data_IF_855097687532
#
_entry.id   IF_855097687532
#
_cell.length_a   1.000
_cell.length_b   1.000
_cell.length_c   1.000
_cell.angle_alpha   90.00
_cell.angle_beta   90.00
_cell.angle_gamma   90.00
#
_symmetry.space_group_name_H-M   'P 1'
#
loop_
_entity.id
_entity.type
_entity.pdbx_description
1 polymer ?
#
# COMPACT_ATOMS: atom_id res chain seq x y z
N UNK A 1 -31.51 -23.80 -12.12
CA UNK A 1 -32.04 -22.93 -13.03
C UNK A 1 -31.31 -21.19 -12.19
N UNK A 2 -29.71 -21.26 -12.49
CA UNK A 2 -29.19 -19.69 -11.52
C UNK A 2 -29.45 -18.67 -12.38
N UNK A 3 -30.63 -18.09 -11.63
CA UNK A 3 -31.44 -16.60 -11.63
C UNK A 3 -29.89 -15.68 -12.28
N UNK A 4 -30.20 -14.79 -13.05
CA UNK A 4 -28.84 -13.92 -13.51
C UNK A 4 -29.45 -12.56 -12.22
N UNK A 5 -28.68 -12.23 -11.59
CA UNK A 5 -29.38 -11.46 -10.54
C UNK A 5 -28.73 -9.78 -11.43
N UNK A 6 -30.22 -8.85 -11.00
CA UNK A 6 -30.08 -7.56 -11.76
C UNK A 6 -29.10 -6.81 -11.54
N UNK A 7 -28.02 -6.82 -10.58
CA UNK A 7 -26.39 -6.28 -10.44
C UNK A 7 -25.74 -6.88 -11.49
N UNK A 8 -25.92 -8.22 -12.18
CA UNK A 8 -24.70 -8.80 -12.86
C UNK A 8 -24.18 -8.13 -13.77
N UNK A 9 -24.96 -7.15 -14.77
CA UNK A 9 -24.23 -5.90 -15.24
C UNK A 9 -23.21 -4.99 -15.07
N UNK A 10 -23.77 -4.58 -13.68
CA UNK A 10 -22.50 -3.77 -12.70
C UNK A 10 -21.08 -4.33 -12.20
N UNK A 11 -21.58 -6.01 -12.73
CA UNK A 11 -20.09 -6.91 -11.47
C UNK A 11 -18.65 -6.21 -11.98
N UNK A 12 -18.29 -5.36 -13.32
CA UNK A 12 -17.44 -5.73 -13.79
C UNK A 12 -17.53 -3.69 -14.00
N UNK A 13 -17.96 -3.00 -13.35
CA UNK A 13 -18.30 -1.80 -13.73
C UNK A 13 -17.64 -0.89 -12.83
N UNK A 14 -16.69 -0.15 -13.00
CA UNK A 14 -15.90 1.03 -12.16
C UNK A 14 -16.53 1.77 -11.50
N UNK A 15 -16.68 2.86 -10.81
CA UNK A 15 -17.18 4.02 -10.18
C UNK A 15 -17.58 4.96 -11.59
N UNK A 16 -16.23 5.19 -12.21
CA UNK A 16 -16.10 5.96 -13.07
C UNK A 16 -17.39 5.49 -14.74
N UNK A 17 -17.99 4.33 -14.60
CA UNK A 17 -18.79 3.74 -15.52
C UNK A 17 -19.59 3.85 -15.19
N UNK A 18 -20.57 4.39 -14.61
CA UNK A 18 -21.55 4.21 -13.82
C UNK A 18 -22.52 5.67 -14.44
N UNK A 19 -23.33 5.30 -15.17
CA UNK A 19 -24.16 6.50 -15.99
C UNK A 19 -24.84 7.51 -14.84
N UNK A 20 -24.96 8.47 -15.73
CA UNK A 20 -25.29 9.76 -15.22
C UNK A 20 -24.86 10.07 -13.48
N UNK A 21 -23.64 10.94 -13.17
CA UNK A 21 -23.47 11.04 -12.07
C UNK A 21 -22.34 12.03 -12.05
N UNK A 22 -21.96 13.26 -11.30
CA UNK A 22 -21.16 14.45 -11.36
C UNK A 22 -19.94 13.71 -10.19
N UNK A 23 -19.94 12.76 -9.85
CA UNK A 23 -18.70 12.61 -8.93
C UNK A 23 -17.47 12.23 -9.14
N UNK A 24 -16.79 12.62 -8.56
CA UNK A 24 -14.62 12.72 -9.09
C UNK A 24 -14.02 11.74 -7.93
N UNK A 25 -13.42 11.38 -8.80
CA UNK A 25 -12.45 10.28 -8.21
C UNK A 25 -11.94 11.00 -6.31
N UNK A 26 -11.44 12.04 -6.57
CA UNK A 26 -10.92 12.96 -5.17
C UNK A 26 -12.29 13.04 -4.24
N UNK A 27 -13.21 12.71 -4.44
CA UNK A 27 -14.92 13.14 -3.71
C UNK A 27 -14.77 11.27 -2.97
N UNK A 28 -14.18 10.67 -3.62
CA UNK A 28 -13.94 9.29 -3.00
C UNK A 28 -13.44 8.62 -2.33
N UNK A 29 -13.51 8.43 -1.03
CA UNK A 29 -12.75 7.56 0.04
C UNK A 29 -12.29 6.29 -0.33
N UNK A 30 -13.20 5.44 -0.74
CA UNK A 30 -12.87 4.34 -0.89
C UNK A 30 -13.72 3.13 -2.33
N UNK A 31 -13.32 3.98 -3.11
CA UNK A 31 -13.18 3.49 -5.03
C UNK A 31 -12.71 2.33 -5.22
N UNK A 32 -13.65 2.13 -5.45
CA UNK A 32 -13.54 0.23 -6.38
C UNK A 32 -12.27 1.05 -7.90
N UNK A 33 -10.92 0.03 -7.97
CA UNK A 33 -10.29 0.48 -8.85
C UNK A 33 -9.64 -0.72 -9.47
N UNK A 34 -10.39 -1.75 -9.48
CA UNK A 34 -10.15 -3.36 -10.29
C UNK A 34 -10.50 -2.88 -11.40
N UNK A 35 -9.69 -3.26 -12.38
CA UNK A 35 -10.26 -3.66 -13.67
C UNK A 35 -10.88 -5.25 -13.97
N UNK A 36 -12.18 -4.85 -14.65
CA UNK A 36 -12.83 -6.26 -14.83
C UNK A 36 -11.82 -7.19 -15.89
N UNK A 37 -12.70 -8.24 -16.36
CA UNK A 37 -11.65 -9.56 -16.93
C UNK A 37 -11.22 -9.20 -17.81
N UNK A 38 -10.46 -9.69 -18.77
CA UNK A 38 -10.15 -9.16 -19.98
C UNK A 38 -10.84 -10.16 -21.30
N UNK A 39 -10.83 -9.22 -22.48
CA UNK A 39 -11.43 -9.61 -23.69
C UNK A 39 -11.70 -11.81 -23.98
N UNK A 40 -10.32 -11.78 -23.47
CA UNK A 40 -10.26 -13.49 -23.77
C UNK A 40 -11.03 -14.12 -22.68
N UNK A 41 -10.60 -13.84 -21.25
CA UNK A 41 -11.50 -14.39 -20.02
C UNK A 41 -13.07 -14.38 -20.23
N UNK A 42 -13.51 -13.09 -21.10
CA UNK A 42 -14.45 -12.87 -21.19
C UNK A 42 -15.57 -14.24 -21.90
N UNK A 43 -14.46 -14.24 -22.98
CA UNK A 43 -14.63 -14.96 -23.95
C UNK A 43 -15.10 -16.54 -23.71
N UNK A 44 -13.51 -16.94 -23.16
CA UNK A 44 -13.96 -18.32 -22.34
C UNK A 44 -14.88 -18.69 -21.67
N UNK A 45 -15.45 -17.50 -20.37
CA UNK A 45 -16.59 -17.38 -19.84
C UNK A 45 -17.76 -17.38 -20.21
N UNK A 46 -17.84 -17.10 -21.31
CA UNK A 46 -19.44 -16.92 -22.21
C UNK A 46 -19.74 -16.04 -21.93
N UNK A 47 -19.22 -14.44 -21.16
CA UNK A 47 -19.99 -13.12 -20.57
C UNK A 47 -19.74 -12.30 -21.98
N UNK A 48 -19.52 -12.64 -23.26
CA UNK A 48 -19.18 -12.00 -24.46
C UNK A 48 -19.88 -10.45 -24.48
N UNK A 49 -21.41 -10.97 -23.46
CA UNK A 49 -22.50 -9.88 -24.19
C UNK A 49 -22.26 -8.87 -22.91
N UNK A 50 -21.43 -8.97 -22.23
CA UNK A 50 -20.51 -7.64 -21.06
C UNK A 50 -19.13 -7.35 -22.01
N UNK A 51 -18.65 -7.53 -23.13
CA UNK A 51 -17.86 -6.49 -23.38
C UNK A 51 -19.05 -5.38 -24.52
N UNK A 52 -20.16 -5.42 -25.05
CA UNK A 52 -20.68 -4.56 -25.60
C UNK A 52 -20.78 -3.02 -25.40
N UNK A 53 -20.62 -3.01 -24.07
CA UNK A 53 -20.62 -1.40 -23.39
C UNK A 53 -19.39 -1.23 -23.39
N UNK A 54 -17.88 -1.85 -23.39
CA UNK A 54 -16.60 -1.49 -23.63
C UNK A 54 -16.33 -1.02 -24.75
N UNK A 55 -17.20 -1.29 -25.78
CA UNK A 55 -16.00 -1.15 -27.11
C UNK A 55 -16.62 -0.09 -27.56
N UNK A 56 -17.39 1.14 -27.40
CA UNK A 56 -17.58 2.31 -28.28
C UNK A 56 -17.13 3.56 -27.61
N UNK A 57 -16.31 3.20 -26.67
CA UNK A 57 -15.39 4.60 -26.01
C UNK A 57 -14.52 5.00 -27.01
N UNK A 58 -14.64 6.41 -27.23
CA UNK A 58 -14.21 7.11 -28.22
C UNK A 58 -13.19 7.18 -27.33
N UNK A 59 -12.10 7.79 -27.75
CA UNK A 59 -10.65 8.43 -27.04
C UNK A 59 -10.94 9.92 -26.22
N UNK A 60 -11.85 11.10 -26.64
CA UNK A 60 -12.81 11.97 -26.39
C UNK A 60 -13.52 11.17 -24.87
N UNK A 61 -14.21 9.92 -24.61
CA UNK A 61 -14.55 9.71 -23.76
C UNK A 61 -13.98 9.17 -22.47
N UNK A 62 -12.53 8.22 -22.99
CA UNK A 62 -11.45 8.09 -22.35
C UNK A 62 -10.64 8.91 -21.50
N UNK A 63 -10.52 10.49 -22.99
CA UNK A 63 -9.91 11.21 -21.53
C UNK A 63 -11.15 12.32 -20.75
N UNK A 64 -12.49 12.11 -20.77
CA UNK A 64 -13.12 12.37 -20.19
C UNK A 64 -13.14 11.72 -18.49
N UNK A 65 -12.94 10.49 -18.60
CA UNK A 65 -12.83 9.76 -17.75
C UNK A 65 -11.24 9.84 -16.82
N UNK A 66 -10.57 10.08 -17.88
CA UNK A 66 -9.56 10.23 -17.14
C UNK A 66 -9.65 11.83 -16.03
N UNK A 67 -9.78 12.61 -16.80
CA UNK A 67 -10.48 14.16 -16.14
C UNK A 67 -11.44 13.68 -14.54
N UNK A 68 -12.46 12.54 -15.00
CA UNK A 68 -13.30 12.60 -14.01
C UNK A 68 -12.75 11.69 -12.70
N UNK A 69 -11.32 11.19 -12.81
CA UNK A 69 -10.46 10.49 -11.33
C UNK A 69 -10.30 11.40 -11.05
N UNK A 70 -9.62 12.33 -11.69
CA UNK A 70 -8.72 13.65 -10.79
C UNK A 70 -8.03 13.26 -9.44
N UNK A 71 -7.40 12.22 -9.44
CA UNK A 71 -6.54 11.45 -8.25
C UNK A 71 -5.07 12.42 -7.99
N UNK A 72 -4.97 13.70 -8.61
CA UNK A 72 -4.14 14.48 -8.60
C UNK A 72 -4.41 15.34 -7.23
N UNK A 73 -5.69 15.67 -6.66
CA UNK A 73 -6.60 16.42 -5.97
C UNK A 73 -6.63 15.24 -4.76
N UNK A 74 -6.73 14.04 -4.84
CA UNK A 74 -6.90 13.57 -3.80
C UNK A 74 -6.55 13.73 -2.30
N UNK A 75 -6.35 14.16 -1.06
CA UNK A 75 -6.27 14.17 -0.09
C UNK A 75 -6.09 13.14 0.72
N UNK A 76 -7.22 11.86 0.73
CA UNK A 76 -7.17 10.78 1.60
C UNK A 76 -8.08 9.85 0.62
N UNK A 77 -7.45 8.69 0.72
CA UNK A 77 -7.68 7.64 -0.28
C UNK A 77 -7.89 6.15 0.40
N UNK A 78 -8.50 5.28 0.69
CA UNK A 78 -8.71 3.67 0.79
C UNK A 78 -8.79 2.84 -0.53
N UNK A 79 -7.69 2.38 -0.90
CA UNK A 79 -7.61 1.19 -2.12
C UNK A 79 -7.67 -0.03 -1.11
N UNK A 80 -7.76 -0.13 -0.19
CA UNK A 80 -7.80 -1.59 0.66
C UNK A 80 -8.63 -2.93 0.35
N UNK A 81 -8.28 -4.00 0.35
CA UNK A 81 -8.87 -5.15 0.26
C UNK A 81 -10.00 -5.55 -1.63
N UNK A 82 -8.93 -4.71 -2.79
CA UNK A 82 -8.91 -5.37 -3.79
C UNK A 82 -8.00 -5.94 -4.32
N UNK A 83 -6.78 -6.47 -3.68
CA UNK A 83 -6.08 -7.38 -4.53
C UNK A 83 -5.50 -6.86 -5.45
N UNK A 84 -4.93 -5.74 -5.56
CA UNK A 84 -4.52 -4.82 -6.44
C UNK A 84 -2.74 -5.14 -6.82
N UNK A 85 -2.57 -6.12 -5.82
CA UNK A 85 -0.84 -6.64 -6.46
C UNK A 85 -1.14 -8.26 -7.52
N UNK A 86 -2.25 -8.49 -7.85
CA UNK A 86 -2.46 -9.10 -8.71
C UNK A 86 -1.73 -8.97 -10.76
N UNK A 87 -1.48 -9.75 -11.52
CA UNK A 87 -0.82 -9.28 -12.10
C UNK A 87 -1.73 -8.35 -13.43
N UNK A 88 -2.98 -8.55 -13.18
CA UNK A 88 -4.26 -8.39 -13.96
C UNK A 88 -4.33 -6.58 -13.55
N UNK A 89 -4.14 -6.22 -12.35
CA UNK A 89 -4.50 -5.19 -11.95
C UNK A 89 -3.32 -4.21 -11.34
N UNK A 90 -2.25 -4.69 -11.35
CA UNK A 90 -0.84 -4.10 -10.63
C UNK A 90 -0.54 -2.63 -12.03
N UNK A 91 -1.04 -2.84 -12.92
CA UNK A 91 -0.01 -1.71 -13.82
C UNK A 91 -1.18 -0.44 -13.75
N UNK A 92 -2.47 -1.17 -13.70
CA UNK A 92 -3.84 0.02 -13.62
C UNK A 92 -3.41 0.30 -12.22
N UNK A 93 -3.30 -0.13 -11.00
CA UNK A 93 -2.95 0.45 -10.03
C UNK A 93 -1.67 1.39 -9.62
N UNK A 94 -0.39 1.10 -10.62
CA UNK A 94 0.56 1.81 -9.98
C UNK A 94 0.55 2.67 -11.25
N UNK A 95 -0.44 3.18 -12.80
CA UNK A 95 -1.00 4.47 -13.58
C UNK A 95 -1.69 5.23 -11.79
N UNK A 96 -2.79 4.72 -11.29
CA UNK A 96 -3.35 5.92 -10.41
C UNK A 96 -2.22 6.04 -9.12
N UNK A 97 -1.17 4.88 -8.55
CA UNK A 97 -0.79 5.52 -7.66
C UNK A 97 0.54 6.72 -8.03
N UNK A 98 0.90 6.84 -9.54
CA UNK A 98 1.42 7.82 -9.92
C UNK A 98 1.41 9.29 -9.97
N UNK A 99 -0.41 8.96 -9.96
CA UNK A 99 -1.07 10.55 -10.10
C UNK A 99 -1.35 11.10 -8.83
N UNK A 100 -1.04 10.41 -7.59
CA UNK A 100 -1.77 10.58 -6.37
C UNK A 100 -0.40 11.65 -5.57
N UNK A 101 -0.20 13.05 -6.12
CA UNK A 101 0.99 13.79 -6.15
C UNK A 101 0.18 14.92 -4.49
N UNK A 102 -0.90 14.84 -4.12
CA UNK A 102 -1.37 15.32 -3.05
C UNK A 102 -2.12 14.79 -2.10
N UNK A 103 -2.08 13.31 -2.27
CA UNK A 103 -1.99 12.21 -1.00
C UNK A 103 -1.74 12.71 0.29
N UNK A 104 -2.34 12.63 1.01
CA UNK A 104 -1.66 13.21 2.81
C UNK A 104 -2.06 11.36 3.45
N UNK A 105 -3.16 10.65 3.34
CA UNK A 105 -3.65 9.48 3.88
C UNK A 105 -3.78 8.43 2.62
N UNK A 106 -3.00 7.61 3.26
CA UNK A 106 -3.26 5.98 2.05
C UNK A 106 -3.74 4.94 2.74
N UNK A 107 -4.55 4.45 2.37
CA UNK A 107 -4.56 2.75 2.91
C UNK A 107 -4.81 1.66 1.87
N UNK A 108 -3.75 1.15 2.12
CA UNK A 108 -3.59 0.01 1.09
C UNK A 108 -3.37 -1.52 1.73
N UNK A 109 -4.48 -1.60 2.78
CA UNK A 109 -4.25 -2.78 3.36
C UNK A 109 -5.01 -4.30 2.48
N UNK A 110 -4.29 -5.07 2.60
CA UNK A 110 -4.74 -6.67 2.47
C UNK A 110 -4.57 -6.54 0.25
N UNK A 111 -4.09 -5.87 -0.15
CA UNK A 111 -3.66 -6.09 -1.97
C UNK A 111 -2.77 -7.09 -2.42
N UNK A 112 -1.68 -8.08 -1.51
CA UNK A 112 -0.80 -8.62 -2.58
C UNK A 112 0.08 -8.19 -2.78
N UNK A 113 0.87 -7.05 -2.38
CA UNK A 113 1.35 -5.79 -2.66
C UNK A 113 2.95 -6.33 -2.44
N UNK A 114 4.19 -6.26 -3.49
CA UNK A 114 5.37 -6.94 -3.39
C UNK A 114 6.75 -5.71 -3.43
N UNK A 115 6.06 -4.61 -4.44
CA UNK A 115 6.58 -3.64 -4.73
C UNK A 115 6.36 -2.19 -5.08
N UNK A 116 6.14 -1.35 -4.53
CA UNK A 116 6.09 0.29 -4.27
C UNK A 116 7.47 1.23 -4.92
N UNK A 117 8.50 0.99 -4.72
CA UNK A 117 10.07 1.32 -4.93
C UNK A 117 9.42 2.33 -6.00
N UNK A 118 9.21 2.04 -7.25
CA UNK A 118 8.53 2.87 -8.20
C UNK A 118 7.84 4.33 -8.16
N UNK A 119 6.99 4.48 -7.55
CA UNK A 119 6.08 5.08 -6.75
C UNK A 119 6.51 6.29 -5.79
N UNK A 120 6.50 8.09 -6.27
CA UNK A 120 6.71 8.91 -5.21
C UNK A 120 5.32 9.46 -4.83
N UNK A 121 5.69 9.66 -3.05
CA UNK A 121 3.77 10.27 -2.18
C UNK A 121 4.44 11.46 -1.87
N UNK A 122 5.15 12.56 -2.35
CA UNK A 122 5.82 13.89 -2.36
C UNK A 122 4.84 14.23 -0.49
N UNK A 123 3.65 14.48 -0.62
CA UNK A 123 2.70 14.79 0.49
C UNK A 123 2.22 13.86 1.40
N UNK A 124 2.95 12.56 1.28
CA UNK A 124 2.27 11.82 2.13
C UNK A 124 2.26 11.81 3.66
N UNK A 125 1.70 11.89 4.52
CA UNK A 125 1.86 12.06 5.93
C UNK A 125 1.82 10.65 7.05
N UNK A 126 0.55 9.75 6.32
CA UNK A 126 -0.13 8.62 6.70
C UNK A 126 0.23 7.26 5.98
N UNK A 127 0.58 6.34 5.68
CA UNK A 127 0.55 5.05 4.68
C UNK A 127 0.66 3.73 6.03
N UNK A 128 -0.72 2.77 5.61
CA UNK A 128 -0.89 1.88 5.49
C UNK A 128 -0.77 1.02 4.60
N UNK A 129 0.08 0.19 4.95
CA UNK A 129 0.10 -1.15 4.03
C UNK A 129 -0.03 -2.75 4.50
N UNK A 130 -0.45 -2.70 5.65
CA UNK A 130 -0.63 -4.30 6.37
C UNK A 130 -0.99 -4.94 5.55
N UNK A 131 -1.20 -6.24 6.14
CA UNK A 131 -1.46 -7.67 5.11
C UNK A 131 -1.31 -7.76 3.91
N UNK A 132 0.30 -7.13 3.45
CA UNK A 132 1.34 -7.21 1.67
C UNK A 132 2.26 -8.50 2.01
N UNK A 133 2.84 -7.91 1.26
CA UNK A 133 4.02 -8.86 0.98
C UNK A 133 5.29 -8.32 0.22
N UNK A 134 5.46 -7.33 1.07
CA UNK A 134 6.40 -6.44 1.22
C UNK A 134 7.81 -6.94 1.90
N UNK A 135 8.99 -7.44 0.87
CA UNK A 135 10.10 -7.95 1.54
C UNK A 135 11.24 -7.30 2.17
N UNK A 136 11.28 -6.00 1.90
CA UNK A 136 12.32 -5.13 2.37
C UNK A 136 11.42 -3.89 2.83
N UNK A 137 12.04 -3.12 3.44
CA UNK A 137 11.78 -1.41 3.31
C UNK A 137 12.23 -0.68 2.02
N UNK A 138 13.10 -1.18 1.37
CA UNK A 138 13.37 -0.51 0.24
C UNK A 138 12.49 -0.48 -0.86
N UNK A 139 11.30 -1.93 -0.91
CA UNK A 139 10.18 -1.54 -2.12
C UNK A 139 9.03 -0.68 -1.33
N UNK A 140 9.36 -0.02 -0.14
CA UNK A 140 8.46 1.40 -0.01
C UNK A 140 8.72 2.37 -1.45
N UNK A 141 7.37 3.12 -1.43
CA UNK A 141 7.11 4.53 -2.08
C UNK A 141 8.29 5.38 -1.21
N UNK A 142 8.83 6.34 -2.34
CA UNK A 142 9.39 7.70 -1.66
C UNK A 142 8.44 8.72 -0.85
N UNK A 143 8.92 8.98 0.18
CA UNK A 143 7.81 9.61 0.96
C UNK A 143 8.73 10.66 1.93
N UNK A 144 8.98 11.82 1.71
CA UNK A 144 9.79 12.77 2.74
C UNK A 144 8.77 13.38 3.57
N UNK A 145 7.33 13.35 3.83
CA UNK A 145 6.92 13.79 4.79
C UNK A 145 6.00 12.93 5.27
N UNK A 146 6.64 11.86 5.59
CA UNK A 146 5.99 10.64 6.18
C UNK A 146 6.27 10.58 7.73
N UNK A 147 4.97 10.78 8.42
CA UNK A 147 5.03 10.77 9.79
C UNK A 147 4.67 9.38 10.67
N UNK A 148 3.61 8.89 9.98
CA UNK A 148 2.87 7.26 10.38
C UNK A 148 3.64 6.32 9.71
N UNK A 149 3.63 5.34 9.69
CA UNK A 149 4.04 4.14 9.06
C UNK A 149 3.62 2.50 9.20
N UNK A 150 2.61 2.37 9.03
CA UNK A 150 1.80 0.89 9.28
C UNK A 150 2.11 -0.24 7.95
N UNK A 151 3.41 -0.79 8.21
CA UNK A 151 3.65 -2.26 8.00
C UNK A 151 3.63 -3.90 8.58
N UNK A 152 2.55 -3.77 9.65
CA UNK A 152 2.59 -4.85 10.10
C UNK A 152 1.87 -6.42 9.07
N UNK A 153 2.28 -7.13 9.58
CA UNK A 153 1.59 -8.77 8.69
C UNK A 153 2.43 -8.46 7.04
N UNK A 154 3.53 -8.34 7.16
CA UNK A 154 4.16 -8.08 5.37
C UNK A 154 5.49 -9.55 6.24
N UNK A 155 6.22 -9.52 4.81
CA UNK A 155 7.61 -10.23 4.77
C UNK A 155 8.89 -9.52 5.34
N UNK A 156 9.05 -8.40 5.78
CA UNK A 156 9.94 -7.93 5.87
C UNK A 156 10.84 -8.67 6.93
N UNK A 157 12.10 -9.26 5.75
CA UNK A 157 12.81 -9.83 6.79
C UNK A 157 14.44 -8.87 7.57
N UNK A 158 14.60 -7.71 6.85
CA UNK A 158 15.81 -7.14 7.62
C UNK A 158 15.15 -5.49 7.62
N UNK A 159 16.10 -5.06 8.29
CA UNK A 159 15.68 -3.36 9.00
C UNK A 159 16.82 -2.60 7.24
N UNK A 160 17.10 -3.76 6.52
CA UNK A 160 17.73 -2.96 5.19
C UNK A 160 16.94 -2.21 4.73
N UNK A 161 17.46 -0.61 4.54
CA UNK A 161 16.62 0.39 4.20
C UNK A 161 16.08 1.24 4.82
N UNK A 162 16.13 0.91 6.19
CA UNK A 162 15.60 2.19 7.34
C UNK A 162 16.30 3.27 7.21
N UNK A 163 17.66 3.58 7.05
CA UNK A 163 18.41 4.54 6.80
C UNK A 163 17.16 5.54 6.03
N UNK A 164 16.62 5.17 4.62
CA UNK A 164 16.35 6.17 3.92
C UNK A 164 14.92 7.17 4.31
N UNK A 165 14.85 6.51 5.97
CA UNK A 165 13.62 7.35 6.53
C UNK A 165 14.08 8.11 7.53
N UNK A 166 15.50 8.21 7.84
CA UNK A 166 16.54 8.93 8.53
C UNK A 166 16.08 10.96 8.72
N UNK A 167 15.60 10.72 7.58
CA UNK A 167 15.50 12.57 7.08
C UNK A 167 14.39 12.66 7.09
N UNK A 168 13.44 11.50 7.43
CA UNK A 168 11.52 12.43 7.55
C UNK A 168 11.35 12.63 8.68
N UNK A 169 10.07 12.72 8.73
CA UNK A 169 9.28 13.42 10.01
C UNK A 169 9.13 12.12 10.54
N UNK A 170 9.23 10.76 10.23
CA UNK A 170 8.31 9.70 10.86
C UNK A 170 8.63 9.30 12.30
N UNK A 171 7.03 9.66 12.96
CA UNK A 171 6.98 10.01 14.39
C UNK A 171 6.22 8.29 14.54
N UNK A 172 5.89 7.56 14.03
CA UNK A 172 4.93 6.44 14.61
C UNK A 172 5.70 5.36 13.73
N UNK A 173 5.95 4.35 13.39
CA UNK A 173 6.58 2.63 12.81
C UNK A 173 5.90 1.72 13.22
N UNK A 174 5.10 0.68 12.59
CA UNK A 174 4.36 -0.38 13.06
C UNK A 174 5.18 -1.39 11.59
N UNK A 175 5.67 -2.53 12.42
CA UNK A 175 6.50 -3.51 11.90
C UNK A 175 6.38 -5.01 13.04
N UNK A 176 5.19 -4.85 13.58
CA UNK A 176 4.66 -5.95 14.02
C UNK A 176 4.03 -7.12 12.92
N UNK A 177 4.30 -8.46 12.87
CA UNK A 177 4.07 -9.93 12.63
C UNK A 177 4.96 -9.62 11.05
N UNK A 178 6.23 -9.02 11.09
CA UNK A 178 7.00 -9.28 10.19
C UNK A 178 8.56 -9.90 11.18
N UNK A 179 8.92 -10.92 10.27
CA UNK A 179 10.21 -11.52 10.84
C UNK A 179 11.40 -10.60 10.65
N UNK A 180 11.31 -9.47 10.79
CA UNK A 180 12.64 -8.33 11.09
C UNK A 180 12.10 -8.05 12.88
N UNK A 181 11.00 -8.10 13.26
CA UNK A 181 10.89 -8.53 14.57
C UNK A 181 12.09 -8.96 15.52
N UNK A 182 11.69 -10.09 14.82
CA UNK A 182 12.80 -11.12 15.68
C UNK A 182 14.04 -10.91 15.79
N UNK A 183 14.72 -9.94 15.27
CA UNK A 183 16.41 -9.66 15.18
C UNK A 183 16.91 -9.07 16.82
N UNK A 184 18.13 -9.59 16.60
CA UNK A 184 18.43 -9.21 17.94
C UNK A 184 18.48 -7.71 18.21
N UNK A 185 18.11 -7.02 19.28
CA UNK A 185 18.60 -5.40 19.24
C UNK A 185 17.39 -4.66 18.35
N UNK A 186 16.11 -5.44 17.87
CA UNK A 186 15.17 -4.73 17.21
C UNK A 186 15.06 -3.79 17.31
N UNK A 187 14.46 -3.24 18.69
CA UNK A 187 14.07 -1.86 19.01
C UNK A 187 15.40 -0.47 18.80
N UNK A 188 16.46 -0.83 19.67
CA UNK A 188 17.65 0.24 19.58
C UNK A 188 17.89 0.21 18.44
N UNK A 189 18.34 -1.38 17.13
CA UNK A 189 18.60 -0.82 15.85
C UNK A 189 17.55 0.50 15.13
N UNK A 190 16.24 0.20 14.90
CA UNK A 190 15.19 1.10 14.78
C UNK A 190 15.43 2.23 15.44
N UNK A 191 15.58 2.58 16.38
CA UNK A 191 15.53 3.94 16.87
C UNK A 191 16.85 4.33 16.60
N UNK A 192 17.98 3.91 16.77
CA UNK A 192 19.30 4.34 16.49
C UNK A 192 19.07 4.61 15.14
N UNK A 193 18.30 4.37 14.30
CA UNK A 193 18.45 4.62 12.67
C UNK A 193 17.70 5.69 12.34
N UNK A 194 16.48 5.59 13.06
CA UNK A 194 15.25 6.86 13.22
C UNK A 194 15.31 7.50 14.40
N UNK A 195 16.05 8.92 14.32
CA UNK A 195 16.19 9.57 15.61
C UNK A 195 14.86 10.73 15.77
N UNK A 196 13.93 10.79 14.94
CA UNK A 196 13.08 10.97 15.28
C UNK A 196 11.49 10.41 15.49
N UNK A 197 12.24 8.92 15.49
CA UNK A 197 10.88 8.43 15.68
C UNK A 197 10.04 8.14 17.29
N UNK A 198 8.84 8.50 17.22
CA UNK A 198 8.20 8.64 19.03
C UNK A 198 7.54 7.37 19.30
N UNK A 199 7.37 6.42 18.69
CA UNK A 199 6.47 5.20 18.78
C UNK A 199 6.69 3.84 18.07
N UNK A 200 7.14 3.01 18.47
CA UNK A 200 7.66 1.58 17.65
C UNK A 200 6.23 0.14 18.08
N UNK A 201 6.13 0.19 17.41
CA UNK A 201 5.43 -1.08 17.25
C UNK A 201 3.40 -0.95 18.34
N UNK A 202 3.34 0.60 18.57
CA UNK A 202 2.60 0.48 19.28
C UNK A 202 3.04 1.24 20.54
N UNK A 203 4.07 1.09 21.06
CA UNK A 203 5.33 1.18 21.99
C UNK A 203 6.12 2.57 22.07
N UNK A 204 5.46 3.59 22.82
CA UNK A 204 6.82 4.79 22.91
C UNK A 204 8.48 4.37 22.99
N UNK A 205 9.25 5.54 22.66
CA UNK A 205 10.38 5.47 22.66
C UNK A 205 10.97 5.11 24.60
N UNK A 206 11.78 3.75 24.68
CA UNK A 206 12.27 3.63 25.84
C UNK A 206 13.34 4.38 26.32
N UNK A 207 13.79 4.47 27.64
CA UNK A 207 15.15 4.92 28.12
C UNK A 207 16.43 3.62 27.40
N UNK A 208 15.57 2.29 27.51
CA UNK A 208 16.58 1.28 27.56
C UNK A 208 16.58 1.47 25.45
N UNK A 209 16.13 1.97 25.01
CA UNK A 209 16.46 1.85 23.43
C UNK A 209 17.18 2.53 23.25
N UNK A 210 17.67 3.58 23.95
CA UNK A 210 18.75 4.78 23.76
C UNK A 210 20.16 4.27 24.17
N UNK A 211 20.27 3.16 25.10
CA UNK A 211 21.56 2.43 25.99
C UNK A 211 22.39 1.99 24.84
N UNK A 212 24.15 2.03 24.90
CA UNK A 212 24.67 1.56 24.08
C UNK A 212 24.89 0.32 24.23
N UNK A 213 25.27 -0.75 23.50
CA UNK A 213 25.05 -2.17 24.07
C UNK A 213 26.20 -2.75 25.16
N UNK A 214 25.43 -3.07 26.21
CA UNK A 214 26.27 -3.55 27.33
C UNK A 214 27.28 -4.29 27.07
N UNK A 215 28.28 -4.56 27.97
CA UNK A 215 29.40 -5.62 27.49
C UNK A 215 29.00 -6.52 27.29
N UNK A 216 29.02 -7.49 26.04
CA UNK A 216 29.13 -8.56 26.19
C UNK A 216 29.56 -9.81 27.01
N UNK A 217 28.55 -10.23 27.83
CA UNK A 217 29.14 -11.07 28.88
C UNK A 217 29.24 -12.41 28.23
N UNK A 218 30.06 -12.82 27.81
CA UNK A 218 30.76 -14.25 27.29
C UNK A 218 30.26 -14.73 28.51
N UNK A 219 29.97 -15.69 28.68
CA UNK A 219 29.48 -16.61 29.68
C UNK A 219 30.95 -17.69 29.18
N UNK A 220 31.59 -17.68 29.62
CA UNK A 220 32.61 -18.61 29.84
C UNK A 220 32.20 -19.81 30.40
N UNK A 221 31.28 -20.83 29.80
CA UNK A 221 30.89 -22.06 30.39
C UNK A 221 32.19 -22.83 30.73
N UNK A 222 32.87 -22.39 31.88
CA UNK A 222 33.31 -23.57 32.75
C UNK A 222 32.74 -25.19 32.67
N UNK A 223 33.09 -26.09 31.78
CA UNK A 223 33.14 -27.43 32.01
C UNK A 223 34.21 -27.50 33.12
N UNK A 224 33.76 -28.21 33.67
CA UNK A 224 34.20 -28.79 34.87
C UNK A 224 34.04 -30.09 34.69
N UNK A 225 35.49 -31.15 34.52
CA UNK A 225 35.92 -32.21 34.18
C UNK A 225 37.34 -32.69 34.69
#
# INVERSE_FOLDING_TARGET
LFFKLPSDSFKYLGWCDIEDHDVRGNQLHCPRVREGPSKEELFFRGEEHALKKREQVTDTEKWQKKLQENWENCAELNLSFQDLGDLYQVENFKRILRRLIRVERLWLVDNSLTDLSAIRLPRCRELNVNKNHLTSLKRLPKMPQIQHLSLAENNIMTLSGISDFRHTPLESLVLKRNPCEFQERYRQLVFSSLPNLKVLDGIPKLPEDSSPPGPRFCFRLCTIL
#
